data_IF_388471504426
#
_entry.id   IF_388471504426
#
_cell.length_a   1.000
_cell.length_b   1.000
_cell.length_c   1.000
_cell.angle_alpha   90.00
_cell.angle_beta   90.00
_cell.angle_gamma   90.00
#
_symmetry.space_group_name_H-M   'P 1'
#
loop_
_entity.id
_entity.type
_entity.pdbx_description
1 polymer ?
#
# COMPACT_ATOMS: atom_id res chain seq x y z
N UNK A 1 -8.22 -41.24 -43.73
CA UNK A 1 -8.72 -39.97 -43.15
C UNK A 1 -9.47 -41.35 -42.07
N UNK A 2 -9.24 -41.01 -40.93
CA UNK A 2 -9.87 -42.27 -39.61
C UNK A 2 -9.67 -40.55 -38.79
N UNK A 3 -11.20 -40.99 -38.07
CA UNK A 3 -11.57 -39.78 -36.63
C UNK A 3 -11.48 -40.82 -35.30
N UNK A 4 -10.49 -40.27 -34.67
CA UNK A 4 -10.20 -40.91 -33.30
C UNK A 4 -11.76 -40.73 -32.73
N UNK A 5 -12.45 -41.76 -31.88
CA UNK A 5 -12.73 -41.67 -31.00
C UNK A 5 -12.62 -41.22 -29.48
N UNK A 6 -13.84 -39.99 -29.13
CA UNK A 6 -14.02 -39.50 -27.87
C UNK A 6 -13.77 -40.33 -26.51
N UNK A 7 -12.89 -40.72 -26.05
CA UNK A 7 -13.21 -41.27 -24.30
C UNK A 7 -13.04 -40.15 -23.43
N UNK A 8 -14.70 -40.06 -22.94
CA UNK A 8 -14.53 -39.18 -21.93
C UNK A 8 -15.21 -39.89 -20.54
N UNK A 9 -13.99 -39.78 -19.54
CA UNK A 9 -13.41 -40.36 -18.54
C UNK A 9 -13.58 -38.73 -17.26
N UNK A 10 -15.03 -39.28 -17.05
CA UNK A 10 -15.49 -38.41 -16.15
C UNK A 10 -14.88 -39.01 -14.69
N UNK A 11 -13.84 -38.15 -14.33
CA UNK A 11 -13.47 -38.97 -12.24
C UNK A 11 -13.92 -37.50 -11.24
N UNK A 12 -15.57 -37.51 -10.82
CA UNK A 12 -15.89 -37.00 -9.44
C UNK A 12 -14.68 -37.45 -8.47
N UNK A 13 -14.37 -36.26 -7.62
CA UNK A 13 -13.68 -36.58 -6.43
C UNK A 13 -14.38 -35.31 -5.76
N UNK A 14 -15.37 -35.99 -5.08
CA UNK A 14 -15.79 -34.91 -3.81
C UNK A 14 -14.92 -34.40 -2.67
N UNK A 15 -14.60 -32.92 -2.36
CA UNK A 15 -13.63 -32.49 -1.51
C UNK A 15 -14.13 -32.07 -0.53
N UNK A 16 -14.56 -32.80 0.65
CA UNK A 16 -15.21 -32.50 2.12
C UNK A 16 -14.86 -31.16 2.06
N UNK A 17 -15.37 -30.06 1.88
CA UNK A 17 -15.32 -28.51 3.05
C UNK A 17 -15.12 -28.94 5.18
N UNK A 18 -14.06 -29.07 5.59
CA UNK A 18 -14.18 -28.64 6.65
C UNK A 18 -14.13 -27.44 7.07
N UNK A 19 -15.15 -26.60 7.78
CA UNK A 19 -14.60 -24.98 8.40
C UNK A 19 -13.77 -24.84 9.53
N UNK A 20 -12.66 -24.27 9.73
CA UNK A 20 -11.68 -24.08 10.40
C UNK A 20 -11.97 -22.49 11.42
N UNK A 21 -12.30 -22.91 12.62
CA UNK A 21 -12.80 -22.09 13.32
C UNK A 21 -11.76 -21.46 14.07
N UNK A 22 -10.75 -20.10 13.70
CA UNK A 22 -10.15 -19.27 14.18
C UNK A 22 -10.14 -18.73 15.93
N UNK A 23 -9.64 -19.59 16.94
CA UNK A 23 -9.80 -18.98 18.61
C UNK A 23 -9.14 -17.08 18.52
N UNK A 24 -9.99 -15.97 18.90
CA UNK A 24 -9.82 -14.92 19.33
C UNK A 24 -9.46 -15.15 20.26
N UNK A 25 -7.95 -14.54 20.67
CA UNK A 25 -7.48 -14.54 22.07
C UNK A 25 -7.55 -13.31 22.78
N UNK A 26 -8.82 -12.86 23.61
CA UNK A 26 -8.88 -11.87 24.52
C UNK A 26 -7.61 -11.27 25.67
N UNK A 27 -6.93 -11.03 24.89
CA UNK A 27 -6.42 -10.46 26.05
C UNK A 27 -6.80 -9.58 27.16
N UNK A 28 -7.60 -10.09 27.82
CA UNK A 28 -7.99 -8.60 28.86
C UNK A 28 -6.94 -8.30 29.99
N UNK A 29 -6.17 -6.95 29.63
CA UNK A 29 -5.77 -6.44 30.79
C UNK A 29 -6.83 -5.65 31.13
N UNK A 30 -6.82 -5.82 32.52
CA UNK A 30 -7.70 -5.17 33.23
C UNK A 30 -7.04 -4.41 34.23
N UNK A 31 -6.35 -3.14 34.01
CA UNK A 31 -5.76 -2.38 34.51
C UNK A 31 -6.78 -1.71 35.50
N UNK A 32 -6.01 -2.16 36.57
CA UNK A 32 -6.66 -1.75 38.11
C UNK A 32 -6.63 -0.28 38.11
N UNK A 33 -7.72 0.41 37.68
CA UNK A 33 -7.66 1.93 38.04
C UNK A 33 -7.18 2.64 39.69
N UNK A 34 -7.53 1.86 40.41
CA UNK A 34 -7.47 2.11 41.94
C UNK A 34 -5.87 2.28 42.74
N UNK A 35 -4.97 1.60 41.78
CA UNK A 35 -3.14 2.09 42.46
C UNK A 35 -3.12 3.63 41.43
N UNK A 36 -3.40 4.77 40.99
CA UNK A 36 -3.30 6.17 40.86
C UNK A 36 -3.51 6.74 42.05
N UNK A 37 -2.44 6.28 43.28
CA UNK A 37 -2.42 7.64 44.12
C UNK A 37 -2.11 9.01 43.91
N UNK A 38 -3.29 9.94 43.98
CA UNK A 38 -3.07 10.87 43.87
C UNK A 38 -1.89 11.93 44.66
N UNK A 39 -0.70 11.87 44.43
CA UNK A 39 0.12 12.59 45.45
C UNK A 39 -0.59 14.48 45.60
N UNK A 40 -0.28 14.83 46.77
CA UNK A 40 -0.99 16.32 47.11
C UNK A 40 -0.47 17.29 46.10
N UNK A 41 -0.99 18.24 46.21
CA UNK A 41 -0.83 19.65 45.34
C UNK A 41 0.03 20.50 46.02
N UNK A 42 1.39 20.55 45.25
CA UNK A 42 2.13 21.97 46.23
C UNK A 42 1.95 23.25 45.18
N UNK A 43 1.29 23.94 45.93
CA UNK A 43 1.06 25.12 45.34
C UNK A 43 2.37 26.13 45.79
N UNK A 44 2.82 26.53 44.27
CA UNK A 44 3.84 27.71 44.25
C UNK A 44 3.43 28.49 43.22
N UNK A 45 2.96 29.99 43.97
CA UNK A 45 2.86 31.32 43.11
C UNK A 45 3.90 31.87 42.21
N UNK A 46 3.96 32.01 41.10
CA UNK A 46 4.40 33.62 40.34
C UNK A 46 4.53 33.37 39.17
N UNK A 47 3.93 33.59 38.43
CA UNK A 47 4.28 34.15 36.96
C UNK A 47 5.28 35.66 36.87
N UNK A 48 6.74 34.84 35.86
CA UNK A 48 6.18 36.56 35.16
C UNK A 48 5.95 36.38 33.82
N UNK A 49 5.56 36.87 32.86
CA UNK A 49 5.54 37.27 31.13
C UNK A 49 6.80 37.02 30.57
N UNK A 50 6.84 35.93 30.20
CA UNK A 50 8.25 35.95 29.11
C UNK A 50 7.24 36.03 27.23
N UNK A 51 7.92 36.80 26.55
CA UNK A 51 7.33 36.87 25.07
C UNK A 51 7.45 35.68 24.10
N UNK A 52 6.64 35.56 23.09
CA UNK A 52 7.03 35.15 22.23
C UNK A 52 7.86 33.89 21.83
N UNK A 53 6.82 32.26 22.10
CA UNK A 53 7.70 30.76 21.25
C UNK A 53 7.47 31.32 19.68
N UNK A 54 8.93 31.36 19.17
CA UNK A 54 9.91 31.41 18.26
C UNK A 54 9.84 29.90 17.97
N UNK A 55 9.40 29.27 16.71
CA UNK A 55 9.24 27.99 15.92
C UNK A 55 10.90 27.49 15.71
N UNK A 56 11.77 27.97 16.94
CA UNK A 56 13.08 27.28 16.27
C UNK A 56 12.96 26.20 16.09
N UNK A 57 12.77 25.09 14.98
CA UNK A 57 13.40 24.53 14.66
C UNK A 57 14.62 24.05 14.95
N UNK A 58 15.20 23.48 15.78
CA UNK A 58 16.94 23.84 16.22
C UNK A 58 17.07 22.47 14.94
N UNK A 59 17.60 23.76 13.68
CA UNK A 59 18.56 23.14 12.69
C UNK A 59 19.74 22.15 13.63
N UNK A 60 20.10 21.01 13.38
CA UNK A 60 21.38 20.17 13.88
C UNK A 60 22.55 20.34 13.32
N UNK A 61 23.73 20.98 13.31
CA UNK A 61 24.28 21.30 12.89
C UNK A 61 25.29 19.69 12.38
N UNK A 62 24.84 19.66 11.19
CA UNK A 62 25.16 18.56 10.56
C UNK A 62 26.34 18.59 9.67
N UNK A 63 27.52 18.38 10.03
CA UNK A 63 28.74 18.36 9.94
C UNK A 63 28.91 16.45 9.18
N UNK A 64 28.88 16.45 8.29
CA UNK A 64 29.30 14.90 7.71
C UNK A 64 28.63 13.68 7.47
N UNK A 65 27.28 14.17 6.78
CA UNK A 65 26.35 13.39 6.41
C UNK A 65 25.32 12.16 7.70
N UNK A 66 26.06 12.83 9.09
CA UNK A 66 25.72 12.23 9.80
C UNK A 66 24.31 13.08 10.69
N UNK A 67 23.33 12.83 11.71
CA UNK A 67 22.78 14.08 12.08
C UNK A 67 21.86 13.44 13.44
N UNK A 68 22.65 13.97 14.50
CA UNK A 68 22.31 13.61 15.76
C UNK A 68 20.80 13.72 16.41
N UNK A 69 20.26 13.07 16.83
CA UNK A 69 18.78 12.66 17.75
C UNK A 69 18.78 12.28 18.76
N UNK A 70 18.28 13.32 19.50
CA UNK A 70 18.23 12.35 21.07
C UNK A 70 16.45 12.51 21.39
N UNK A 71 16.44 10.66 21.71
CA UNK A 71 15.27 10.18 21.89
C UNK A 71 14.16 10.85 22.68
N UNK A 72 12.97 11.18 22.44
CA UNK A 72 11.80 11.58 23.52
C UNK A 72 11.08 10.34 23.74
N UNK A 73 10.27 10.08 24.58
CA UNK A 73 9.03 9.37 25.35
C UNK A 73 8.39 8.79 24.25
N UNK A 74 7.90 7.36 23.52
CA UNK A 74 6.76 7.15 22.70
C UNK A 74 8.07 7.01 21.61
N UNK A 75 9.45 7.63 21.44
CA UNK A 75 9.90 7.05 20.00
C UNK A 75 10.18 5.64 20.05
N UNK A 76 10.06 5.18 18.72
CA UNK A 76 10.67 4.00 17.89
C UNK A 76 11.80 4.30 16.77
N UNK A 77 12.94 3.65 16.89
CA UNK A 77 13.69 3.72 15.44
C UNK A 77 13.06 4.17 14.18
N UNK A 78 11.95 3.41 13.97
CA UNK A 78 11.41 3.26 12.77
C UNK A 78 10.78 4.82 12.53
N UNK A 79 10.02 5.28 13.61
CA UNK A 79 9.05 6.58 13.75
C UNK A 79 9.81 8.00 13.44
N UNK A 80 11.59 8.05 14.39
CA UNK A 80 11.81 9.20 14.28
C UNK A 80 12.73 9.02 13.15
N UNK A 81 13.02 8.21 11.97
CA UNK A 81 13.80 7.94 10.57
C UNK A 81 12.37 8.09 9.83
N UNK A 82 11.08 8.21 10.13
CA UNK A 82 10.13 8.77 8.91
C UNK A 82 9.82 10.31 9.15
N UNK A 83 9.50 10.30 10.94
CA UNK A 83 8.39 11.76 11.54
C UNK A 83 9.54 12.78 11.08
N UNK A 84 11.02 12.68 11.27
CA UNK A 84 12.02 13.64 11.42
C UNK A 84 12.95 13.71 10.62
N UNK A 85 13.55 12.75 9.45
CA UNK A 85 13.76 12.69 8.81
C UNK A 85 13.22 12.60 7.25
N UNK A 86 11.92 12.18 7.25
CA UNK A 86 10.88 12.23 6.11
C UNK A 86 11.27 11.25 5.07
N UNK A 87 11.90 9.70 5.76
CA UNK A 87 12.26 8.52 5.10
C UNK A 87 11.22 7.69 4.52
N UNK A 88 11.14 7.46 3.54
CA UNK A 88 9.72 6.09 2.79
C UNK A 88 9.81 4.63 4.01
N UNK A 89 8.86 4.22 3.76
CA UNK A 89 8.79 2.86 4.77
C UNK A 89 10.10 2.40 4.39
N UNK A 90 9.93 1.88 3.09
CA UNK A 90 11.64 0.71 2.90
C UNK A 90 12.30 1.52 2.53
N UNK A 91 12.57 2.73 2.84
CA UNK A 91 14.19 3.49 3.10
C UNK A 91 14.46 3.44 4.49
N UNK A 92 13.45 3.25 5.47
CA UNK A 92 13.42 3.45 6.85
C UNK A 92 14.10 2.06 7.55
N UNK A 93 13.22 0.94 6.97
CA UNK A 93 13.63 -0.30 6.86
C UNK A 93 15.22 -0.30 6.89
N UNK A 94 15.58 -0.48 5.45
CA UNK A 94 16.62 -0.44 5.27
C UNK A 94 17.90 0.44 5.90
N UNK A 95 17.71 1.47 6.41
CA UNK A 95 18.21 1.88 7.60
C UNK A 95 18.74 1.52 9.12
N UNK A 96 17.64 0.80 9.31
CA UNK A 96 17.33 0.66 10.71
C UNK A 96 18.71 -0.09 11.38
N UNK A 97 18.98 -1.20 10.86
CA UNK A 97 20.33 -2.08 10.87
C UNK A 97 21.72 -1.27 11.35
N UNK A 98 22.29 -0.64 10.08
CA UNK A 98 22.92 0.47 10.20
C UNK A 98 23.35 1.40 11.68
N UNK A 99 21.72 2.14 11.56
CA UNK A 99 21.32 2.76 13.25
C UNK A 99 21.77 2.04 14.43
N UNK A 100 21.17 0.59 14.38
CA UNK A 100 21.88 -0.12 15.46
C UNK A 100 22.90 -0.51 15.67
N UNK A 101 23.53 -0.66 14.49
CA UNK A 101 24.97 -0.93 14.51
C UNK A 101 25.54 0.37 14.71
N UNK A 102 25.79 1.29 14.55
CA UNK A 102 26.62 3.00 14.65
C UNK A 102 26.15 3.12 16.56
N UNK A 103 25.18 2.75 16.74
CA UNK A 103 24.28 3.53 18.07
C UNK A 103 24.38 2.12 19.34
N UNK A 104 24.94 0.83 18.44
CA UNK A 104 24.88 -0.22 20.16
C UNK A 104 23.37 -0.48 20.58
N UNK A 105 23.02 -0.52 19.08
CA UNK A 105 21.23 -0.89 20.09
C UNK A 105 20.98 -2.37 19.93
N UNK A 106 20.14 -2.90 20.36
CA UNK A 106 20.10 -4.17 19.84
C UNK A 106 18.46 -4.64 19.26
N UNK A 107 17.98 -3.81 20.16
CA UNK A 107 16.32 -3.84 19.66
C UNK A 107 15.58 -2.29 19.02
N UNK A 108 15.10 -2.37 18.10
CA UNK A 108 14.65 -1.20 17.43
C UNK A 108 13.38 -0.49 17.90
N UNK A 109 12.56 -0.84 19.16
CA UNK A 109 11.13 -0.39 19.81
C UNK A 109 12.51 -0.73 21.19
N UNK A 110 13.35 -0.45 22.02
CA UNK A 110 14.03 -0.46 23.25
C UNK A 110 14.69 0.66 23.25
N UNK A 111 14.28 2.11 22.71
CA UNK A 111 15.69 3.06 22.95
C UNK A 111 14.82 3.74 24.10
N UNK A 112 16.26 3.92 24.59
CA UNK A 112 16.34 4.49 25.93
C UNK A 112 16.15 5.95 26.12
N UNK A 113 14.95 6.82 26.77
CA UNK A 113 14.90 8.21 26.25
C UNK A 113 16.16 8.84 26.92
N UNK A 114 16.27 9.97 25.93
CA UNK A 114 17.52 10.77 26.44
C UNK A 114 18.92 10.18 25.79
N UNK A 115 18.88 9.67 25.21
CA UNK A 115 19.77 8.92 24.51
C UNK A 115 20.38 9.09 23.24
N UNK A 116 21.45 9.72 22.82
CA UNK A 116 21.52 10.63 21.72
C UNK A 116 22.26 9.46 20.81
N UNK A 117 21.23 9.76 19.63
CA UNK A 117 21.34 8.88 18.38
C UNK A 117 22.07 9.59 17.56
N UNK A 118 23.13 8.75 16.63
CA UNK A 118 23.85 9.39 15.29
C UNK A 118 23.39 8.76 14.16
N UNK A 119 22.98 9.21 13.27
CA UNK A 119 21.72 8.86 12.17
C UNK A 119 22.11 8.89 11.23
N UNK A 120 23.24 8.02 10.05
CA UNK A 120 23.48 8.23 8.66
C UNK A 120 22.75 8.55 7.79
N UNK A 121 22.58 9.82 7.02
CA UNK A 121 21.60 10.03 6.55
C UNK A 121 22.59 10.46 4.74
N UNK A 122 22.02 9.38 4.19
CA UNK A 122 23.00 9.89 2.63
C UNK A 122 22.56 11.14 2.11
N UNK A 123 24.30 11.40 2.23
CA UNK A 123 23.92 12.97 1.84
C UNK A 123 22.86 13.55 0.61
N UNK A 124 22.35 14.30 0.92
CA UNK A 124 21.10 14.96 -0.31
C UNK A 124 22.12 15.36 -1.49
N UNK A 125 23.14 14.76 -2.17
CA UNK A 125 23.83 14.80 -2.98
C UNK A 125 22.47 14.88 -4.51
N UNK A 126 22.00 13.89 -4.24
CA UNK A 126 21.06 13.36 -5.86
C UNK A 126 20.28 14.25 -6.31
N UNK A 127 19.44 14.61 -4.62
CA UNK A 127 18.36 15.73 -5.45
C UNK A 127 18.78 16.87 -5.84
N UNK A 128 20.07 17.68 -5.43
CA UNK A 128 20.47 18.70 -6.44
C UNK A 128 20.93 18.53 -7.97
N UNK A 129 21.64 17.43 -8.02
CA UNK A 129 21.86 16.61 -8.56
C UNK A 129 20.63 16.58 -10.19
N UNK A 130 19.71 15.96 -9.99
CA UNK A 130 18.82 16.21 -10.60
C UNK A 130 17.88 16.80 -10.46
N UNK A 131 18.04 18.12 -9.96
CA UNK A 131 17.72 19.61 -9.99
C UNK A 131 18.20 20.34 -11.05
N UNK A 132 19.71 20.33 -10.85
CA UNK A 132 20.60 20.74 -11.69
C UNK A 132 20.52 20.21 -13.55
N UNK A 133 20.32 18.99 -13.23
CA UNK A 133 20.52 18.39 -15.13
C UNK A 133 19.38 18.29 -15.60
N UNK A 134 18.40 19.24 -15.30
CA UNK A 134 16.94 19.55 -15.83
C UNK A 134 17.40 20.70 -16.68
N UNK A 135 18.02 21.54 -16.27
CA UNK A 135 18.79 22.61 -17.05
C UNK A 135 19.95 22.64 -18.23
N UNK A 136 20.44 21.37 -18.19
CA UNK A 136 21.51 21.01 -19.80
C UNK A 136 20.73 20.00 -20.38
N UNK A 137 20.57 20.75 -21.64
CA UNK A 137 20.22 20.04 -22.57
C UNK A 137 21.11 18.96 -22.83
N UNK A 138 20.96 17.41 -23.41
CA UNK A 138 21.61 16.31 -23.66
C UNK A 138 21.90 16.78 -25.33
N UNK A 139 22.85 17.35 -26.00
CA UNK A 139 23.70 16.63 -27.13
C UNK A 139 23.91 15.07 -27.12
N UNK A 140 23.25 14.65 -28.29
CA UNK A 140 23.33 13.31 -28.81
C UNK A 140 24.63 13.24 -28.99
N UNK A 141 24.87 11.97 -29.11
CA UNK A 141 26.44 11.05 -29.29
C UNK A 141 26.15 10.10 -28.58
N UNK A 142 25.30 8.53 -29.54
CA UNK A 142 26.34 7.66 -30.51
C UNK A 142 26.29 6.65 -29.60
N UNK A 143 26.28 5.59 -29.57
CA UNK A 143 26.21 4.50 -28.76
C UNK A 143 26.60 3.64 -30.24
N UNK A 144 27.99 3.25 -30.23
CA UNK A 144 28.85 1.30 -30.66
C UNK A 144 28.22 0.59 -30.27
N UNK A 145 27.63 -0.56 -30.69
CA UNK A 145 27.55 -2.01 -30.72
C UNK A 145 28.13 -2.96 -29.82
N UNK A 146 27.98 -3.48 -29.11
CA UNK A 146 28.61 -4.67 -28.35
C UNK A 146 27.91 -5.78 -28.32
N UNK A 147 28.57 -6.65 -29.10
CA UNK A 147 28.05 -8.33 -29.48
C UNK A 147 27.60 -9.26 -27.75
N UNK A 148 26.63 -9.95 -28.23
CA UNK A 148 26.50 -11.28 -27.30
C UNK A 148 27.34 -11.90 -27.12
N UNK A 149 27.32 -12.81 -25.82
CA UNK A 149 27.92 -13.68 -25.47
C UNK A 149 27.21 -15.18 -24.27
N UNK A 150 27.19 -15.53 -24.92
CA UNK A 150 26.38 -17.01 -23.99
C UNK A 150 26.93 -17.97 -23.15
N UNK A 151 26.41 -18.88 -22.06
CA UNK A 151 27.17 -19.61 -21.33
C UNK A 151 25.97 -19.38 -20.01
N UNK A 152 25.68 -20.66 -20.15
CA UNK A 152 25.42 -22.06 -19.85
C UNK A 152 25.65 -22.35 -18.93
N UNK A 153 24.78 -23.58 -17.92
CA UNK A 153 24.43 -24.30 -17.56
C UNK A 153 24.87 -24.38 -16.23
N UNK A 154 24.37 -24.59 -15.07
CA UNK A 154 23.98 -25.79 -14.09
C UNK A 154 23.30 -25.96 -12.75
N UNK A 155 22.56 -27.22 -13.32
CA UNK A 155 21.82 -27.68 -12.28
C UNK A 155 22.06 -28.34 -11.36
N UNK A 156 21.93 -27.92 -9.88
CA UNK A 156 21.73 -28.58 -8.55
C UNK A 156 20.38 -29.07 -8.12
N UNK A 157 20.28 -30.25 -8.01
CA UNK A 157 19.11 -31.19 -7.41
C UNK A 157 19.69 -31.93 -6.47
N UNK A 158 19.10 -31.26 -5.14
CA UNK A 158 19.75 -31.18 -3.82
C UNK A 158 18.15 -32.29 -3.35
N UNK A 159 18.45 -33.68 -2.47
CA UNK A 159 16.86 -33.83 -2.37
C UNK A 159 16.81 -33.93 -0.74
N UNK A 160 15.59 -34.32 -0.86
CA UNK A 160 14.91 -34.82 0.73
C UNK A 160 15.25 -35.41 1.93
N UNK A 161 15.40 -34.77 2.96
CA UNK A 161 15.14 -35.60 4.31
C UNK A 161 13.81 -35.42 5.07
N UNK A 162 13.23 -36.32 5.51
CA UNK A 162 11.56 -36.94 5.63
C UNK A 162 12.07 -36.12 7.37
N UNK A 163 10.60 -36.05 7.75
CA UNK A 163 9.95 -35.29 8.51
C UNK A 163 9.86 -36.59 9.52
N UNK A 164 10.26 -36.13 10.78
CA UNK A 164 8.99 -37.78 11.79
C UNK A 164 8.23 -36.33 12.41
N UNK A 165 6.74 -36.80 12.70
CA UNK A 165 6.07 -36.66 13.45
C UNK A 165 6.01 -36.66 15.32
N UNK A 166 5.60 -35.61 15.31
CA UNK A 166 5.26 -35.53 17.48
C UNK A 166 3.99 -35.66 17.50
N UNK A 167 3.92 -36.27 18.92
CA UNK A 167 2.76 -36.72 19.62
C UNK A 167 1.44 -35.79 19.92
N UNK A 168 0.25 -36.16 19.57
CA UNK A 168 -0.76 -35.11 19.93
C UNK A 168 -1.53 -35.36 21.20
N UNK A 169 -1.84 -33.88 21.98
CA UNK A 169 -1.71 -34.28 23.68
C UNK A 169 -2.99 -33.58 23.27
N UNK A 170 -4.07 -34.20 24.38
CA UNK A 170 -5.44 -34.23 24.09
C UNK A 170 -5.78 -33.32 25.39
N UNK A 171 -6.63 -32.49 25.13
CA UNK A 171 -7.37 -31.35 26.38
C UNK A 171 -8.79 -31.47 26.35
N UNK A 172 -9.12 -31.64 27.02
CA UNK A 172 -11.16 -31.29 27.37
C UNK A 172 -11.13 -30.30 27.39
N UNK A 173 -12.70 -30.26 27.12
CA UNK A 173 -13.71 -28.48 26.76
C UNK A 173 -14.86 -28.70 27.41
N UNK A 174 -14.82 -27.74 28.52
CA UNK A 174 -15.87 -26.96 28.84
C UNK A 174 -16.69 -25.95 28.47
N UNK A 175 -18.48 -26.44 28.04
CA UNK A 175 -19.12 -25.09 27.45
C UNK A 175 -19.64 -24.25 28.47
N UNK A 176 -20.11 -23.19 27.45
CA UNK A 176 -20.28 -21.81 28.43
C UNK A 176 -21.76 -21.87 27.89
N UNK A 177 -22.85 -21.35 28.36
CA UNK A 177 -24.53 -21.07 28.35
C UNK A 177 -24.67 -19.86 27.92
N UNK A 178 -25.61 -19.81 26.80
CA UNK A 178 -26.53 -18.75 26.39
C UNK A 178 -26.69 -17.77 27.21
N UNK A 179 -27.04 -16.44 27.00
CA UNK A 179 -27.80 -15.19 28.19
C UNK A 179 -28.21 -14.69 26.34
N UNK A 180 -29.65 -13.69 26.35
CA UNK A 180 -29.73 -13.07 25.19
C UNK A 180 -29.63 -11.45 26.21
N UNK A 181 -29.22 -10.51 24.71
CA UNK A 181 -29.21 -8.98 25.26
C UNK A 181 -30.31 -8.83 24.60
N UNK A 182 -31.52 -8.01 24.93
CA UNK A 182 -32.30 -7.15 23.72
C UNK A 182 -31.99 -5.86 23.73
N UNK A 183 -31.73 -5.50 22.51
CA UNK A 183 -31.97 -4.25 22.17
C UNK A 183 -32.88 -3.56 21.38
N UNK A 184 -33.48 -2.71 21.80
CA UNK A 184 -34.74 -2.09 21.05
C UNK A 184 -34.15 -1.10 19.79
N UNK A 185 -34.93 -0.83 18.96
CA UNK A 185 -34.75 0.37 17.87
C UNK A 185 -35.60 1.23 18.19
N UNK A 186 -34.97 3.20 18.66
CA UNK A 186 -35.59 3.90 18.77
C UNK A 186 -35.83 4.42 17.35
N UNK A 187 -36.97 4.80 17.05
CA UNK A 187 -37.73 5.49 15.67
C UNK A 187 -37.68 7.09 15.74
N UNK A 188 -37.01 7.73 15.56
CA UNK A 188 -37.60 9.39 15.08
C UNK A 188 -37.58 10.30 14.01
N UNK A 189 -38.44 9.79 13.21
CA UNK A 189 -38.74 11.22 12.25
C UNK A 189 -38.64 12.53 12.47
N UNK A 190 -37.73 13.27 11.29
CA UNK A 190 -39.07 14.56 10.82
C UNK A 190 -38.67 15.02 9.36
N UNK A 191 -39.42 15.39 8.89
CA UNK A 191 -39.95 16.18 7.71
C UNK A 191 -39.29 17.35 7.27
N UNK A 192 -38.22 18.20 6.54
CA UNK A 192 -38.42 19.62 6.82
C UNK A 192 -38.50 20.27 4.78
N UNK A 193 -39.61 20.97 4.53
CA UNK A 193 -39.36 21.18 3.20
C UNK A 193 -39.38 22.70 3.54
N UNK A 194 -38.54 23.57 2.48
CA UNK A 194 -38.59 24.82 2.33
C UNK A 194 -38.34 25.18 1.39
N UNK A 195 -39.40 25.63 0.37
CA UNK A 195 -38.79 26.10 -1.17
C UNK A 195 -38.81 28.17 -0.75
N UNK A 196 -38.31 28.55 -1.72
CA UNK A 196 -38.03 29.92 -1.76
C UNK A 196 -36.95 30.50 -1.54
N UNK A 197 -36.09 31.20 -2.73
CA UNK A 197 -36.75 32.23 -3.98
C UNK A 197 -35.70 32.28 -4.85
N UNK A 198 -36.44 33.08 -5.79
CA UNK A 198 -35.54 33.65 -7.50
C UNK A 198 -35.28 34.82 -6.72
N UNK A 199 -34.00 34.99 -8.04
CA UNK A 199 -34.08 36.79 -8.17
C UNK A 199 -32.37 36.46 -8.87
N UNK A 200 -32.93 37.17 -10.32
CA UNK A 200 -31.95 36.90 -11.58
C UNK A 200 -30.84 38.23 -11.45
N UNK A 201 -29.56 38.64 -11.16
CA UNK A 201 -28.66 39.88 -11.46
C UNK A 201 -27.72 38.81 -12.13
N UNK A 202 -28.11 39.75 -13.47
CA UNK A 202 -26.67 39.14 -14.84
C UNK A 202 -25.86 39.91 -14.33
N UNK A 203 -24.61 39.54 -14.02
CA UNK A 203 -23.36 39.78 -14.18
C UNK A 203 -22.75 39.30 -14.74
N UNK A 204 -22.51 39.78 -16.02
CA UNK A 204 -21.61 39.25 -17.19
C UNK A 204 -20.55 38.88 -16.85
N UNK A 205 -20.51 37.69 -16.77
CA UNK A 205 -18.93 36.40 -16.89
C UNK A 205 -17.82 36.63 -18.09
N UNK A 206 -16.62 37.19 -17.20
CA UNK A 206 -14.97 36.97 -18.33
C UNK A 206 -15.71 36.25 -18.95
N UNK A 207 -15.58 36.50 -20.72
CA UNK A 207 -15.51 35.05 -21.41
C UNK A 207 -14.51 34.17 -21.11
N UNK A 208 -15.03 32.96 -20.65
CA UNK A 208 -14.02 31.79 -20.45
C UNK A 208 -13.75 31.28 -22.18
N UNK A 209 -13.15 31.04 -22.67
CA UNK A 209 -12.08 30.47 -23.77
C UNK A 209 -12.93 29.10 -24.14
N UNK A 210 -13.37 29.24 -24.99
CA UNK A 210 -14.35 27.69 -25.56
C UNK A 210 -12.96 26.56 -25.17
N UNK A 211 -13.75 26.01 -24.09
CA UNK A 211 -12.72 24.37 -23.90
C UNK A 211 -12.82 23.73 -24.83
N UNK A 212 -11.34 23.60 -25.24
CA UNK A 212 -10.99 22.24 -26.43
C UNK A 212 -12.35 21.12 -25.94
N UNK A 213 -13.08 20.38 -27.14
CA UNK A 213 -13.69 19.39 -27.23
C UNK A 213 -12.20 18.67 -27.40
N UNK A 214 -11.64 18.06 -25.93
CA UNK A 214 -10.94 16.67 -26.20
C UNK A 214 -11.55 15.75 -25.70
N UNK A 215 -12.73 14.82 -26.41
CA UNK A 215 -13.05 13.83 -26.50
C UNK A 215 -12.08 12.65 -25.59
N UNK A 216 -12.89 12.96 -23.85
CA UNK A 216 -12.69 11.98 -22.76
C UNK A 216 -13.17 10.55 -23.08
N UNK A 217 -12.09 9.80 -22.87
CA UNK A 217 -12.22 8.08 -22.99
C UNK A 217 -12.74 7.95 -22.18
N UNK A 218 -14.68 7.37 -22.15
CA UNK A 218 -14.83 7.51 -20.58
C UNK A 218 -14.84 5.62 -20.38
N UNK A 219 -14.53 5.31 -19.42
CA UNK A 219 -14.68 3.59 -19.42
C UNK A 219 -15.57 3.28 -17.68
N UNK A 220 -16.43 2.45 -17.70
CA UNK A 220 -16.99 1.94 -16.86
C UNK A 220 -16.68 0.97 -16.34
N UNK A 221 -16.02 0.78 -14.71
CA UNK A 221 -16.24 -1.26 -14.59
C UNK A 221 -17.04 -1.30 -13.76
N UNK A 222 -17.68 -2.29 -13.26
CA UNK A 222 -18.30 -3.25 -12.46
C UNK A 222 -17.51 -2.72 -10.90
N UNK A 223 -18.01 -2.60 -9.73
CA UNK A 223 -16.95 -3.00 -8.38
C UNK A 223 -17.44 -4.72 -8.60
N UNK A 224 -16.56 -5.24 -8.76
CA UNK A 224 -16.43 -6.86 -8.54
C UNK A 224 -15.22 -6.97 -7.73
N UNK A 225 -15.04 -8.31 -6.90
CA UNK A 225 -13.61 -8.88 -6.22
C UNK A 225 -12.60 -8.12 -6.57
N UNK A 226 -11.71 -7.96 -6.03
CA UNK A 226 -10.58 -7.35 -6.34
C UNK A 226 -9.78 -7.58 -7.07
N UNK A 227 -9.44 -9.07 -7.81
CA UNK A 227 -8.80 -9.46 -8.86
C UNK A 227 -9.76 -8.83 -10.09
N UNK A 228 -10.66 -9.15 -10.28
CA UNK A 228 -11.88 -8.99 -11.39
C UNK A 228 -12.09 -8.13 -11.50
N UNK A 229 -11.93 -6.95 -10.78
CA UNK A 229 -12.04 -5.44 -10.64
C UNK A 229 -10.50 -5.09 -11.49
N UNK A 230 -9.27 -5.61 -11.31
CA UNK A 230 -7.80 -5.45 -11.45
C UNK A 230 -7.97 -6.21 -12.73
N UNK A 231 -8.24 -7.02 -13.24
CA UNK A 231 -7.85 -8.06 -14.87
C UNK A 231 -9.39 -6.76 -15.47
N UNK A 232 -10.10 -6.66 -15.20
CA UNK A 232 -10.87 -5.79 -15.78
C UNK A 232 -10.56 -4.06 -16.50
N UNK A 233 -9.78 -3.67 -15.41
CA UNK A 233 -8.78 -2.20 -15.46
C UNK A 233 -8.07 -2.82 -16.25
N UNK A 234 -6.82 -3.61 -15.88
CA UNK A 234 -6.36 -3.97 -16.89
C UNK A 234 -6.20 -4.27 -18.54
N UNK A 235 -7.54 -5.14 -18.55
CA UNK A 235 -8.23 -5.43 -20.11
C UNK A 235 -8.66 -3.91 -20.74
N UNK A 236 -9.32 -3.19 -20.20
CA UNK A 236 -9.87 -1.52 -20.54
C UNK A 236 -8.52 -0.79 -21.02
N UNK A 237 -7.58 -0.95 -20.22
CA UNK A 237 -6.69 0.02 -20.61
C UNK A 237 -5.44 -0.38 -21.35
N UNK A 238 -5.98 -1.93 -21.91
CA UNK A 238 -4.99 -2.61 -23.00
C UNK A 238 -4.06 -2.98 -22.44
N UNK A 239 -3.65 -3.26 -21.46
CA UNK A 239 -2.40 -3.72 -20.33
C UNK A 239 -2.36 -5.17 -20.03
N UNK A 240 -3.30 -5.84 -20.92
CA UNK A 240 -3.49 -7.61 -20.16
C UNK A 240 -2.47 -8.22 -21.78
N UNK A 241 -1.42 -9.22 -21.35
CA UNK A 241 -1.30 -9.87 -22.16
C UNK A 241 -1.52 -10.99 -22.06
N UNK A 242 -1.79 -11.66 -23.04
CA UNK A 242 -2.63 -13.17 -23.55
C UNK A 242 -1.88 -14.16 -23.16
N UNK A 243 -2.04 -15.08 -22.37
CA UNK A 243 -1.75 -16.75 -22.00
C UNK A 243 -0.26 -17.35 -21.01
N UNK A 244 -0.38 -16.23 -19.91
CA UNK A 244 0.79 -16.51 -19.08
C UNK A 244 -0.17 -16.01 -17.46
N UNK A 245 -0.59 -17.54 -17.37
CA UNK A 245 -0.44 -17.65 -15.59
C UNK A 245 0.70 -17.80 -15.13
N UNK A 246 1.04 -17.00 -14.07
CA UNK A 246 2.62 -17.18 -13.51
C UNK A 246 2.51 -17.63 -12.20
N UNK A 247 1.28 -17.79 -11.47
CA UNK A 247 1.29 -18.30 -9.80
C UNK A 247 0.19 -19.31 -10.45
N UNK A 248 0.18 -20.73 -10.15
CA UNK A 248 -0.02 -21.76 -9.96
C UNK A 248 -1.55 -21.95 -9.24
N UNK A 249 -3.08 -22.25 -8.96
CA UNK A 249 -3.42 -22.31 -7.72
C UNK A 249 -4.19 -21.02 -7.82
N UNK A 250 -3.46 -19.98 -8.37
CA UNK A 250 -4.12 -18.01 -7.45
C UNK A 250 -4.69 -17.73 -9.11
N UNK A 251 -5.58 -17.22 -8.35
CA UNK A 251 -6.27 -16.33 -9.45
C UNK A 251 -5.48 -15.11 -9.71
N UNK A 252 -4.77 -15.31 -10.95
CA UNK A 252 -3.80 -14.20 -11.09
C UNK A 252 -4.03 -13.94 -12.50
N UNK A 253 -2.91 -12.99 -13.46
CA UNK A 253 -2.62 -12.49 -14.45
C UNK A 253 -1.49 -11.88 -14.26
N UNK A 254 -1.21 -11.83 -15.83
CA UNK A 254 -0.14 -10.19 -16.31
C UNK A 254 -0.59 -9.59 -16.98
N UNK A 255 0.34 -8.29 -16.74
CA UNK A 255 -0.50 -6.86 -17.21
C UNK A 255 1.37 -6.46 -17.93
N UNK A 256 1.44 -5.95 -18.72
CA UNK A 256 2.28 -5.05 -19.20
C UNK A 256 2.12 -3.89 -19.38
N UNK A 257 3.26 -2.87 -18.75
CA UNK A 257 2.77 -1.49 -19.16
C UNK A 257 4.47 -0.62 -19.49
N UNK A 258 4.74 0.07 -20.36
CA UNK A 258 6.06 0.54 -20.38
C UNK A 258 7.19 -0.51 -20.35
N UNK A 259 7.21 -1.15 -20.84
CA UNK A 259 8.05 -2.28 -20.30
C UNK A 259 8.54 -3.30 -19.17
N UNK A 260 7.34 -3.10 -18.42
CA UNK A 260 7.38 -2.79 -16.86
C UNK A 260 6.37 -4.15 -16.80
N UNK A 261 6.77 -5.42 -16.35
CA UNK A 261 5.76 -7.07 -16.09
C UNK A 261 4.98 -6.84 -14.53
N UNK A 262 3.76 -6.80 -14.59
CA UNK A 262 3.31 -6.93 -13.27
C UNK A 262 2.27 -7.81 -13.22
N UNK A 263 2.55 -8.72 -12.61
CA UNK A 263 2.21 -10.15 -11.94
C UNK A 263 1.19 -9.84 -11.32
N UNK A 264 -0.15 -9.57 -10.92
CA UNK A 264 -1.13 -9.31 -10.15
C UNK A 264 -1.82 -11.25 -9.61
N UNK A 265 -1.63 -11.17 -8.53
CA UNK A 265 -2.29 -11.94 -7.74
C UNK A 265 -3.27 -11.77 -6.56
N UNK A 266 -4.46 -12.69 -6.22
CA UNK A 266 -5.43 -12.34 -5.50
C UNK A 266 -5.31 -14.04 -4.30
N UNK A 267 -5.81 -13.57 -3.11
CA UNK A 267 -5.47 -14.66 -2.55
C UNK A 267 -5.08 -15.02 -2.06
N UNK A 268 -3.63 -15.19 -1.97
CA UNK A 268 -2.52 -15.22 -1.94
C UNK A 268 -2.23 -15.83 0.08
N UNK A 269 -1.22 -16.98 0.41
CA UNK A 269 -1.14 -16.66 1.57
C UNK A 269 -0.06 -15.53 2.01
N UNK A 270 0.40 -15.34 3.46
CA UNK A 270 1.93 -14.42 3.21
C UNK A 270 2.67 -15.20 3.48
N UNK A 271 3.06 -16.59 3.51
CA UNK A 271 3.47 -17.67 2.84
C UNK A 271 4.41 -17.50 1.63
N UNK A 272 2.94 -17.93 0.70
CA UNK A 272 3.32 -17.99 -0.75
C UNK A 272 3.07 -16.40 -1.37
N UNK A 273 3.07 -14.98 -0.66
CA UNK A 273 3.26 -13.91 -0.67
C UNK A 273 4.92 -13.73 -0.85
N UNK A 274 5.55 -14.02 0.27
CA UNK A 274 6.84 -14.16 0.48
C UNK A 274 7.49 -14.84 -0.46
N UNK A 275 7.01 -16.01 -0.74
CA UNK A 275 7.75 -16.77 -1.69
C UNK A 275 7.78 -16.49 -3.36
N UNK A 276 6.74 -16.24 -4.00
CA UNK A 276 6.16 -15.74 -4.80
C UNK A 276 7.16 -14.00 -4.98
N UNK A 277 7.01 -13.10 -3.94
CA UNK A 277 7.84 -12.40 -4.02
C UNK A 277 9.46 -12.00 -4.48
N UNK A 278 10.00 -12.93 -3.81
CA UNK A 278 11.25 -13.88 -3.96
C UNK A 278 11.57 -14.26 -5.45
N UNK A 279 10.59 -15.15 -6.16
CA UNK A 279 11.24 -15.86 -7.18
C UNK A 279 10.49 -14.69 -8.41
N UNK A 280 9.89 -14.02 -8.23
CA UNK A 280 9.73 -12.79 -9.44
C UNK A 280 10.15 -11.64 -9.31
N UNK A 281 11.32 -11.87 -8.44
CA UNK A 281 12.34 -10.56 -8.11
C UNK A 281 13.22 -10.52 -9.64
N UNK A 282 12.63 -10.09 -10.49
CA UNK A 282 13.66 -9.77 -11.58
C UNK A 282 13.41 -8.14 -11.97
N UNK A 283 14.00 -7.47 -12.44
CA UNK A 283 14.80 -6.23 -12.92
C UNK A 283 13.41 -5.83 -13.53
N UNK A 284 12.15 -6.22 -14.14
CA UNK A 284 11.23 -5.71 -14.72
C UNK A 284 9.91 -6.20 -14.53
N UNK A 285 9.99 -7.62 -13.49
CA UNK A 285 9.09 -7.62 -13.19
C UNK A 285 8.30 -7.45 -11.11
N UNK A 286 6.98 -7.24 -11.26
CA UNK A 286 6.47 -6.74 -10.08
C UNK A 286 5.51 -7.73 -10.00
N UNK A 287 5.32 -8.59 -8.20
CA UNK A 287 4.40 -9.02 -8.14
C UNK A 287 3.30 -8.39 -7.26
N UNK A 288 2.17 -7.76 -7.45
CA UNK A 288 1.13 -7.07 -7.08
C UNK A 288 0.23 -7.83 -6.10
N UNK A 289 -0.55 -8.29 -5.13
CA UNK A 289 -0.74 -8.77 -4.34
C UNK A 289 -2.17 -7.98 -3.64
N UNK A 290 -3.28 -8.83 -3.70
CA UNK A 290 -4.61 -8.03 -3.37
C UNK A 290 -5.30 -9.36 -2.04
N UNK A 291 -5.81 -8.61 -1.20
CA UNK A 291 -6.58 -9.32 -0.11
C UNK A 291 -7.77 -9.53 -0.13
N UNK A 292 -8.56 -10.53 -0.46
CA UNK A 292 -9.32 -10.95 -0.81
C UNK A 292 -10.37 -10.01 -0.61
N UNK A 293 -10.36 -8.91 0.45
CA UNK A 293 -11.60 -8.12 0.85
C UNK A 293 -10.83 -6.50 0.24
N UNK A 294 -9.76 -6.40 -0.12
CA UNK A 294 -9.40 -5.21 -0.47
C UNK A 294 -10.42 -3.99 -1.29
N UNK A 295 -10.24 -2.80 -0.70
CA UNK A 295 -11.55 -2.29 -1.42
C UNK A 295 -11.16 -1.38 -2.96
N UNK A 296 -12.12 -1.23 -3.53
CA UNK A 296 -11.96 -0.79 -5.05
C UNK A 296 -11.16 0.05 -4.98
N UNK A 297 -10.91 1.54 -4.22
CA UNK A 297 -10.02 2.62 -4.06
C UNK A 297 -8.62 2.05 -4.39
N UNK A 298 -8.34 0.88 -3.40
CA UNK A 298 -7.23 0.30 -2.60
C UNK A 298 -6.38 -0.58 -4.33
N UNK A 299 -7.38 -0.96 -4.74
CA UNK A 299 -7.30 -1.74 -6.00
C UNK A 299 -6.57 -1.19 -7.14
N UNK A 300 -7.32 -0.13 -7.49
CA UNK A 300 -7.47 0.87 -8.64
C UNK A 300 -5.96 2.29 -8.29
N UNK A 301 -5.72 2.12 -6.98
CA UNK A 301 -4.61 3.25 -6.36
C UNK A 301 -3.36 2.58 -6.72
N UNK A 302 -3.61 1.22 -5.77
CA UNK A 302 -1.95 0.09 -6.04
C UNK A 302 -1.66 -0.29 -7.14
N UNK A 303 -2.80 -0.22 -8.03
CA UNK A 303 -2.64 -1.28 -9.61
C UNK A 303 -2.06 0.81 -10.23
N UNK A 304 -2.49 1.41 -10.17
CA UNK A 304 -2.22 2.74 -10.69
C UNK A 304 -0.82 3.03 -10.61
N UNK A 305 -0.16 3.16 -9.23
CA UNK A 305 0.70 3.69 -8.94
C UNK A 305 1.87 2.57 -9.28
N UNK A 306 1.48 1.11 -9.43
CA UNK A 306 2.73 0.31 -9.64
C UNK A 306 3.21 0.30 -11.36
N UNK A 307 2.20 0.56 -11.75
CA UNK A 307 2.16 0.64 -13.58
C UNK A 307 2.67 2.16 -13.53
N UNK A 308 2.87 3.51 -12.45
CA UNK A 308 3.29 4.62 -12.74
C UNK A 308 2.30 5.34 -13.49
N UNK A 309 1.52 5.01 -13.63
CA UNK A 309 -0.05 6.06 -14.00
C UNK A 309 -0.24 6.77 -13.05
N UNK A 310 -0.45 8.13 -13.65
CA UNK A 310 -0.48 9.16 -13.37
C UNK A 310 -2.06 9.01 -13.02
N UNK A 311 -2.87 9.63 -11.40
CA UNK A 311 -4.38 9.75 -11.51
C UNK A 311 -4.83 10.68 -10.61
N UNK A 312 -5.94 11.03 -10.71
CA UNK A 312 -6.57 12.25 -10.34
C UNK A 312 -7.98 11.90 -9.63
N UNK A 313 -8.15 11.83 -8.39
CA UNK A 313 -9.47 11.26 -8.11
C UNK A 313 -10.58 12.84 -8.48
N UNK A 314 -11.72 12.06 -9.61
CA UNK A 314 -12.71 13.42 -9.16
C UNK A 314 -13.09 13.99 -8.51
N UNK A 315 -13.43 13.19 -6.89
CA UNK A 315 -13.68 13.49 -5.92
C UNK A 315 -12.78 13.34 -4.97
N UNK A 316 -11.93 14.47 -3.97
CA UNK A 316 -10.54 13.49 -3.18
C UNK A 316 -11.29 13.43 -1.92
N UNK A 317 -12.42 13.88 -1.30
CA UNK A 317 -12.93 13.59 -0.24
C UNK A 317 -13.91 12.74 -0.46
N UNK A 318 -14.15 11.84 -1.20
CA UNK A 318 -14.95 10.21 -1.73
C UNK A 318 -14.32 8.79 -0.28
N UNK A 319 -15.08 8.96 0.76
CA UNK A 319 -14.22 8.06 2.11
C UNK A 319 -14.58 6.64 1.04
N UNK A 320 -14.81 6.32 0.32
CA UNK A 320 -14.59 4.89 -0.35
C UNK A 320 -15.71 4.11 -1.08
N UNK A 321 -16.96 4.87 -0.58
CA UNK A 321 -17.98 5.00 -1.16
C UNK A 321 -18.15 4.71 -2.59
N UNK A 322 -19.05 3.57 -3.01
CA UNK A 322 -19.13 4.08 -5.22
C UNK A 322 -20.03 5.15 -5.26
N UNK A 323 -20.38 5.24 -6.63
CA UNK A 323 -19.39 5.53 -7.38
C UNK A 323 -17.93 5.95 -7.32
N UNK A 324 -16.58 5.50 -7.72
CA UNK A 324 -15.65 6.15 -7.94
C UNK A 324 -15.07 6.41 -8.97
N UNK A 325 -14.73 7.76 -9.31
CA UNK A 325 -14.10 8.14 -10.48
C UNK A 325 -12.67 8.94 -10.10
N UNK A 326 -11.83 8.36 -11.43
CA UNK A 326 -10.28 8.99 -11.39
C UNK A 326 -10.52 8.95 -12.85
N UNK A 327 -9.60 10.28 -13.22
CA UNK A 327 -9.07 11.08 -13.88
C UNK A 327 -7.53 10.53 -14.53
N UNK A 328 -7.42 9.58 -15.39
CA UNK A 328 -6.42 9.48 -15.77
C UNK A 328 -5.33 10.64 -17.49
N UNK A 329 -5.07 11.35 -16.67
CA UNK A 329 -4.15 11.94 -18.22
C UNK A 329 -3.35 11.47 -19.23
N UNK A 330 -3.96 11.94 -20.34
CA UNK A 330 -2.79 11.08 -21.72
C UNK A 330 -1.61 11.75 -21.57
N UNK A 331 -0.96 10.25 -21.47
CA UNK A 331 0.40 10.33 -21.47
C UNK A 331 0.96 10.32 -22.89
N UNK A 332 1.26 11.63 -23.39
CA UNK A 332 1.35 11.83 -25.03
C UNK A 332 0.76 12.81 -25.71
N UNK A 333 1.34 13.28 -26.94
CA UNK A 333 0.61 14.39 -27.61
C UNK A 333 -1.00 13.55 -28.06
N UNK A 334 -0.95 12.34 -28.59
CA UNK A 334 -1.96 11.98 -29.39
C UNK A 334 -2.71 10.77 -28.62
N UNK A 335 -2.54 11.06 -27.36
CA UNK A 335 -3.56 10.39 -25.82
C UNK A 335 -4.51 11.08 -25.50
N UNK A 336 -5.80 10.37 -25.20
CA UNK A 336 -6.76 11.30 -24.55
C UNK A 336 -6.86 10.62 -22.89
N UNK A 337 -7.40 12.14 -22.31
CA UNK A 337 -7.72 11.43 -21.23
C UNK A 337 -8.99 10.71 -20.74
N UNK A 338 -8.46 9.41 -19.73
CA UNK A 338 -9.38 8.55 -19.38
C UNK A 338 -10.17 8.90 -18.60
N UNK A 339 -11.79 8.97 -18.31
CA UNK A 339 -12.32 9.39 -16.81
C UNK A 339 -12.73 7.36 -16.96
N UNK A 340 -12.10 6.98 -15.73
CA UNK A 340 -12.56 5.86 -15.13
C UNK A 340 -13.79 5.85 -14.40
N UNK A 341 -14.93 5.44 -14.36
CA UNK A 341 -16.00 5.49 -13.16
C UNK A 341 -16.18 3.78 -12.87
N UNK A 342 -16.11 3.87 -11.72
CA UNK A 342 -16.46 2.20 -11.03
C UNK A 342 -17.62 2.58 -10.50
N UNK A 343 -18.89 1.74 -10.78
CA UNK A 343 -20.06 1.63 -9.93
C UNK A 343 -20.28 0.38 -9.54
N UNK A 344 -20.99 0.10 -8.36
CA UNK A 344 -21.71 -0.95 -8.14
C UNK A 344 -22.06 -2.23 -8.68
#
# INVERSE_FOLDING_TARGET
MKHPTVIMLFLLSAIICQPGSGVAEQNNFDIDIKELHPTPAKQSRRAPHVKTREKNAVATDSKEGFSSYTVRPGDHLFLILMRHYGLSNNAAERLIPEVMRLNGIQNPHGLTVGKRLTIPLPLRQERTAKLARKNTAPTAQTTPEQPSAQGEAATQEQAAQPEQPLPQEQTTQPAPQEQPITVQPTEQTETGKAQVAKSPETVQEPQTQPARNTVEQQITLRADRPCTLARNMAKEMGLLEPGRTVVQGADSFTAEYAGVTVVVACGLTSEETYTYGRLLTQPDMHLLVFARNESCKNVIEKMARLIGLSYLPADPFATGGLPLTYLFPAIGPNSHDVRLTIVP
#
